data_IF_225373831734
#
_entry.id   IF_225373831734
#
_cell.length_a   1.000
_cell.length_b   1.000
_cell.length_c   1.000
_cell.angle_alpha   90.00
_cell.angle_beta   90.00
_cell.angle_gamma   90.00
#
_symmetry.space_group_name_H-M   'P 1'
#
loop_
_entity.id
_entity.type
_entity.pdbx_description
1 polymer ?
#
# COMPACT_ATOMS: atom_id res chain seq x y z
N UNK A 1 -18.87 -31.49 4.95
CA UNK A 1 -18.45 -31.17 4.06
C UNK A 1 -17.58 -30.51 3.66
N UNK A 2 -16.60 -30.86 2.74
CA UNK A 2 -15.46 -29.84 3.00
C UNK A 2 -16.41 -28.99 1.06
N UNK A 3 -15.70 -27.12 2.07
CA UNK A 3 -16.22 -26.03 0.87
C UNK A 3 -15.47 -26.99 -0.39
N UNK A 4 -16.20 -26.25 -1.76
CA UNK A 4 -15.55 -26.42 -3.22
C UNK A 4 -14.73 -25.24 -3.62
N UNK A 5 -14.01 -25.17 -4.48
CA UNK A 5 -13.25 -24.19 -4.78
C UNK A 5 -14.03 -23.20 -5.29
N UNK A 6 -14.71 -23.24 -5.79
CA UNK A 6 -15.89 -22.29 -6.32
C UNK A 6 -16.74 -21.51 -5.31
N UNK A 7 -17.08 -22.56 -4.13
CA UNK A 7 -17.79 -21.76 -2.66
C UNK A 7 -16.56 -20.65 -2.12
N UNK A 8 -15.06 -21.12 -1.91
CA UNK A 8 -14.44 -20.96 -1.30
C UNK A 8 -14.04 -19.60 -2.29
N UNK A 9 -14.02 -19.82 -3.66
CA UNK A 9 -12.99 -18.23 -4.25
C UNK A 9 -14.65 -17.08 -4.32
N UNK A 10 -15.90 -17.66 -4.13
CA UNK A 10 -17.05 -16.60 -4.35
C UNK A 10 -16.94 -15.75 -3.02
N UNK A 11 -16.44 -16.94 -2.06
CA UNK A 11 -16.20 -16.53 -0.84
C UNK A 11 -15.53 -15.00 -0.39
N UNK A 12 -13.78 -15.00 -1.25
CA UNK A 12 -13.38 -14.37 -0.76
C UNK A 12 -13.34 -12.89 -1.93
N UNK A 13 -13.89 -13.51 -2.76
CA UNK A 13 -14.39 -12.40 -4.15
C UNK A 13 -15.03 -11.47 -3.37
N UNK A 14 -16.35 -11.76 -2.39
CA UNK A 14 -17.27 -11.16 -1.72
C UNK A 14 -16.62 -10.61 -0.84
N UNK A 15 -15.97 -11.18 0.12
CA UNK A 15 -15.56 -10.42 1.02
C UNK A 15 -14.50 -9.21 0.50
N UNK A 16 -13.62 -9.21 -0.47
CA UNK A 16 -13.02 -8.40 -1.22
C UNK A 16 -13.74 -7.21 -1.84
N UNK A 17 -14.92 -7.06 -2.35
CA UNK A 17 -16.25 -6.42 -2.87
C UNK A 17 -16.58 -5.85 -1.67
N UNK A 18 -16.78 -6.32 -0.68
CA UNK A 18 -17.36 -6.01 0.66
C UNK A 18 -16.47 -4.12 1.20
N UNK A 19 -14.53 -4.76 0.94
CA UNK A 19 -14.14 -3.73 1.54
C UNK A 19 -13.80 -2.42 0.71
N UNK A 20 -13.96 -2.67 -1.10
CA UNK A 20 -13.81 -1.34 -1.70
C UNK A 20 -15.16 -1.15 -1.80
N UNK A 21 -16.61 -1.48 -1.29
CA UNK A 21 -17.94 -1.48 -1.13
C UNK A 21 -18.32 -0.06 -0.20
N UNK A 22 -17.10 -0.37 1.23
CA UNK A 22 -16.95 0.03 2.13
C UNK A 22 -15.75 1.46 2.05
N UNK A 23 -14.88 1.89 1.08
CA UNK A 23 -13.92 2.44 0.99
C UNK A 23 -14.73 4.00 0.76
N UNK A 24 -14.48 5.01 1.09
CA UNK A 24 -14.98 6.50 0.38
C UNK A 24 -14.47 6.72 -1.02
N UNK A 25 -15.31 7.25 -2.01
CA UNK A 25 -14.78 7.85 -3.46
C UNK A 25 -13.14 8.30 -3.30
N UNK A 26 -13.16 9.39 -2.38
CA UNK A 26 -12.05 10.03 -2.19
C UNK A 26 -11.16 9.07 -0.83
N UNK A 27 -11.16 7.85 -0.70
CA UNK A 27 -10.22 7.33 -0.10
C UNK A 27 -8.60 7.34 -0.45
N UNK A 28 -8.10 7.30 -1.71
CA UNK A 28 -6.54 7.15 -1.92
C UNK A 28 -5.97 8.56 -2.36
N UNK A 29 -6.86 9.29 -2.20
CA UNK A 29 -6.62 10.90 -3.08
C UNK A 29 -5.84 10.92 -2.41
N UNK A 30 -4.91 11.25 -1.00
CA UNK A 30 -4.11 11.68 -0.12
C UNK A 30 -2.66 11.30 -0.71
N UNK A 31 -2.51 9.65 -0.81
CA UNK A 31 -1.96 8.78 -0.96
C UNK A 31 -1.49 9.40 -2.79
N UNK A 32 -2.69 9.22 -3.47
CA UNK A 32 -2.19 9.73 -4.74
C UNK A 32 -1.59 11.08 -5.02
N UNK A 33 -2.20 12.18 -4.24
CA UNK A 33 -1.37 13.66 -4.19
C UNK A 33 -0.24 13.73 -3.82
N UNK A 34 -0.06 12.55 -2.86
CA UNK A 34 1.10 12.54 -2.43
C UNK A 34 2.15 12.21 -3.01
N UNK A 35 2.07 11.26 -4.50
CA UNK A 35 3.00 10.11 -4.81
C UNK A 35 3.27 11.34 -6.22
N UNK A 36 2.18 12.46 -6.50
CA UNK A 36 2.38 13.14 -7.43
C UNK A 36 3.42 14.07 -7.05
N UNK A 37 2.92 14.76 -5.79
CA UNK A 37 4.05 15.98 -5.41
C UNK A 37 5.47 15.06 -5.17
N UNK A 38 5.81 14.03 -5.17
CA UNK A 38 6.73 13.32 -4.71
C UNK A 38 8.23 13.45 -5.49
N UNK A 39 9.50 13.53 -5.35
CA UNK A 39 10.27 13.70 -6.32
C UNK A 39 11.30 12.70 -6.22
N UNK A 40 11.23 11.45 -5.21
CA UNK A 40 12.13 10.32 -4.64
C UNK A 40 10.74 9.74 -3.96
N UNK A 41 10.53 8.53 -3.93
CA UNK A 41 9.51 7.56 -3.03
C UNK A 41 10.43 6.38 -2.57
N UNK A 42 10.24 6.17 -1.06
CA UNK A 42 10.59 4.79 -0.47
C UNK A 42 9.62 4.80 0.32
N UNK A 43 9.18 3.22 0.00
CA UNK A 43 8.71 2.28 0.19
C UNK A 43 8.85 1.41 1.57
N UNK A 44 7.81 1.19 2.61
CA UNK A 44 7.98 -0.10 3.13
C UNK A 44 6.94 -0.72 3.57
N UNK A 45 7.17 -1.96 3.92
CA UNK A 45 5.98 -2.68 4.92
C UNK A 45 6.76 -3.99 5.32
N UNK A 46 6.31 -4.86 6.31
CA UNK A 46 6.58 -6.40 6.82
C UNK A 46 5.76 -7.42 6.20
N UNK A 47 6.66 -8.65 6.45
CA UNK A 47 5.69 -9.69 5.53
C UNK A 47 5.00 -9.64 4.57
N UNK A 48 3.74 -10.20 4.27
CA UNK A 48 3.02 -9.85 2.87
C UNK A 48 2.70 -8.73 2.85
N UNK A 49 2.69 -7.69 3.78
CA UNK A 49 2.52 -6.47 3.08
C UNK A 49 3.44 -5.61 2.55
N UNK A 50 4.78 -6.50 3.24
CA UNK A 50 5.88 -6.10 2.41
C UNK A 50 6.12 -6.69 0.61
N UNK A 51 5.52 -7.50 0.38
CA UNK A 51 5.45 -8.15 -0.68
C UNK A 51 4.58 -6.95 -1.55
N UNK A 52 3.46 -6.35 -1.31
CA UNK A 52 2.48 -6.29 -1.89
C UNK A 52 3.31 -4.44 -2.25
N UNK A 53 4.08 -4.04 -0.91
CA UNK A 53 4.83 -2.59 -1.21
C UNK A 53 5.49 -2.64 -2.05
N UNK A 54 6.59 -3.99 -2.65
CA UNK A 54 7.49 -4.16 -3.18
C UNK A 54 6.79 -3.93 -4.96
N UNK A 55 5.72 -4.91 -4.95
CA UNK A 55 5.39 -5.04 -6.07
C UNK A 55 4.33 -3.08 -6.29
N UNK A 56 3.87 -2.85 -5.71
CA UNK A 56 3.61 -1.38 -5.96
C UNK A 56 5.25 -0.64 -6.23
N UNK A 57 6.08 -0.60 -5.60
CA UNK A 57 7.42 0.32 -6.18
C UNK A 57 7.69 -0.53 -7.18
N UNK A 58 7.72 -1.62 -7.60
CA UNK A 58 7.53 -1.53 -9.32
C UNK A 58 6.50 -1.11 -10.13
N UNK A 59 5.16 -0.88 -10.04
CA UNK A 59 4.51 -0.23 -10.59
C UNK A 59 4.61 1.19 -10.84
N UNK A 60 5.12 1.44 -9.54
CA UNK A 60 5.67 3.23 -9.68
C UNK A 60 6.81 3.18 -10.83
N UNK A 61 7.73 2.49 -10.21
CA UNK A 61 9.02 2.30 -11.62
C UNK A 61 8.47 2.29 -12.50
N UNK A 62 7.67 1.57 -13.28
CA UNK A 62 7.05 1.34 -14.87
C UNK A 62 6.69 2.77 -14.80
N UNK A 63 5.79 3.69 -13.76
CA UNK A 63 5.69 5.31 -14.57
C UNK A 63 6.67 6.28 -13.96
N UNK A 64 8.00 5.62 -14.38
CA UNK A 64 9.01 6.50 -14.39
C UNK A 64 9.01 6.97 -13.13
N UNK A 65 8.93 6.99 -11.96
CA UNK A 65 8.96 7.61 -10.98
C UNK A 65 10.07 7.01 -10.35
N UNK A 66 10.82 7.95 -9.17
CA UNK A 66 12.38 7.24 -8.47
C UNK A 66 11.55 6.64 -7.24
N UNK A 67 11.80 5.23 -7.16
CA UNK A 67 11.05 4.79 -5.84
C UNK A 67 12.15 3.67 -5.72
N UNK A 68 12.35 3.67 -4.46
CA UNK A 68 13.20 2.51 -3.84
C UNK A 68 12.10 1.90 -2.78
N UNK A 69 12.89 0.34 -2.02
CA UNK A 69 12.35 -0.50 -1.09
C UNK A 69 13.31 0.13 -0.14
N UNK A 70 12.49 0.06 1.28
CA UNK A 70 13.16 0.20 2.54
C UNK A 70 14.62 -1.15 2.65
N UNK A 71 15.41 -1.03 2.99
CA UNK A 71 16.13 -2.68 3.35
C UNK A 71 16.69 -2.87 1.80
N UNK A 72 16.63 -2.61 1.15
CA UNK A 72 17.60 -2.21 -0.15
C UNK A 72 18.83 -1.92 -0.29
N UNK A 73 20.29 -2.24 -0.06
CA UNK A 73 21.29 -1.81 0.11
C UNK A 73 21.77 -0.17 -0.90
N UNK A 74 21.01 -0.29 -1.81
CA UNK A 74 20.64 1.06 -2.48
C UNK A 74 19.59 2.33 -2.11
N UNK A 75 19.15 1.81 -0.68
CA UNK A 75 17.79 2.76 -0.61
C UNK A 75 18.45 4.10 -0.60
N UNK A 76 18.18 5.14 -0.96
CA UNK A 76 18.79 6.44 -0.88
C UNK A 76 18.34 7.44 0.58
N UNK A 77 19.05 8.13 1.28
CA UNK A 77 18.13 9.47 1.81
C UNK A 77 16.99 9.99 1.65
N UNK A 78 16.18 10.08 2.33
CA UNK A 78 15.25 10.96 2.43
C UNK A 78 15.30 12.49 2.58
N UNK A 79 14.60 13.04 1.81
CA UNK A 79 14.42 14.64 2.40
C UNK A 79 13.55 15.65 1.44
N UNK A 80 13.62 16.86 1.91
CA UNK A 80 12.74 17.36 1.55
C UNK A 80 12.15 17.64 -0.09
N UNK A 81 10.43 17.12 -0.28
CA UNK A 81 10.08 16.94 -1.36
C UNK A 81 10.24 15.31 -1.52
N UNK A 82 10.80 14.71 -0.63
CA UNK A 82 10.58 13.02 -0.91
C UNK A 82 9.37 12.47 -0.44
N UNK A 83 9.03 11.17 -0.44
CA UNK A 83 8.25 10.68 -0.08
C UNK A 83 8.46 9.05 0.68
N UNK A 84 7.52 9.02 1.93
CA UNK A 84 7.99 7.78 2.79
C UNK A 84 6.51 6.99 2.92
N UNK A 85 6.08 5.69 2.01
CA UNK A 85 5.24 5.87 2.36
C UNK A 85 5.30 4.17 3.57
N UNK A 86 4.14 3.80 4.44
CA UNK A 86 4.77 2.69 4.67
C UNK A 86 3.32 1.83 5.17
N UNK A 87 3.48 0.68 4.55
CA UNK A 87 2.46 -0.33 5.22
C UNK A 87 2.24 -1.15 6.91
N UNK A 88 1.05 -0.70 7.19
CA UNK A 88 0.81 -1.46 8.48
C UNK A 88 -0.49 -1.35 8.93
N UNK A 89 -1.00 -2.46 7.77
CA UNK A 89 -2.63 -3.23 8.23
C UNK A 89 -2.82 -3.04 9.59
N UNK A 90 -2.74 -4.07 10.74
CA UNK A 90 -2.64 -3.72 11.90
C UNK A 90 -2.64 -2.57 12.86
N UNK A 91 -2.30 -1.48 11.90
CA UNK A 91 -2.10 0.36 12.55
C UNK A 91 -0.85 0.21 13.87
N UNK A 92 -0.43 -0.54 14.39
CA UNK A 92 1.22 -0.52 15.27
C UNK A 92 1.96 -1.15 14.86
N UNK A 93 3.40 -0.82 14.42
CA UNK A 93 4.48 -1.55 14.24
C UNK A 93 5.38 -0.35 14.27
N UNK A 94 6.09 -0.78 15.17
CA UNK A 94 7.09 0.33 16.14
C UNK A 94 8.27 0.49 14.55
N UNK A 95 8.82 -0.50 13.75
CA UNK A 95 9.67 -0.57 12.87
C UNK A 95 9.32 0.80 11.82
N UNK A 96 7.70 0.47 11.37
CA UNK A 96 7.13 1.98 10.73
C UNK A 96 7.39 2.93 11.27
N UNK A 97 6.99 3.15 12.47
CA UNK A 97 6.63 4.43 13.09
C UNK A 97 8.43 5.08 13.27
N UNK A 98 9.47 4.81 14.22
CA UNK A 98 10.47 4.81 13.76
C UNK A 98 11.03 5.19 12.58
N UNK A 99 11.01 4.40 11.15
CA UNK A 99 11.19 5.35 9.99
C UNK A 99 10.62 6.16 9.47
N UNK A 100 8.94 6.23 9.87
CA UNK A 100 8.22 7.50 9.88
C UNK A 100 8.75 8.58 10.13
N UNK A 101 9.08 8.70 11.27
CA UNK A 101 9.65 9.95 12.14
C UNK A 101 11.19 10.11 11.62
N UNK A 102 12.02 9.21 11.54
CA UNK A 102 13.20 9.55 10.29
C UNK A 102 12.80 10.15 9.47
N UNK A 103 12.38 9.76 8.71
CA UNK A 103 11.15 10.60 7.10
C UNK A 103 11.16 11.81 7.44
N UNK A 104 10.22 12.04 8.09
CA UNK A 104 9.61 13.44 8.77
C UNK A 104 10.44 14.29 9.33
N UNK A 105 11.86 14.03 10.43
CA UNK A 105 12.90 14.77 10.43
C UNK A 105 13.64 15.51 9.43
N UNK A 106 13.60 14.21 8.25
CA UNK A 106 14.59 14.67 7.08
C UNK A 106 13.93 15.61 6.54
N UNK A 107 12.62 16.03 6.66
CA UNK A 107 11.50 16.88 5.51
C UNK A 107 10.44 16.42 4.24
N UNK A 108 10.71 14.96 4.63
CA UNK A 108 10.21 14.19 3.84
C UNK A 108 8.59 13.87 4.36
N UNK A 109 7.74 13.97 3.04
CA UNK A 109 6.38 13.78 3.83
C UNK A 109 6.40 12.18 3.28
N UNK A 110 5.29 11.88 4.78
CA UNK A 110 4.75 10.38 5.06
C UNK A 110 3.85 10.01 4.84
N UNK A 111 3.02 8.53 4.31
CA UNK A 111 1.83 8.40 4.62
C UNK A 111 1.44 6.96 4.72
N UNK A 112 0.85 6.54 5.56
CA UNK A 112 0.73 5.03 6.05
C UNK A 112 -0.66 4.72 5.35
N UNK A 113 -0.52 3.42 4.54
CA UNK A 113 -1.30 2.63 4.85
C UNK A 113 -2.20 1.41 5.75
N UNK A 114 -3.63 1.72 6.08
CA UNK A 114 -3.41 0.71 7.43
C UNK A 114 -5.03 0.47 7.07
N UNK A 115 -5.88 -0.72 7.71
CA UNK A 115 -6.91 -0.87 8.33
C UNK A 115 -7.61 0.04 9.61
N UNK A 116 -6.39 0.43 10.44
CA UNK A 116 -6.37 0.89 11.50
C UNK A 116 -6.37 2.35 12.00
N UNK A 117 -6.96 3.28 11.27
CA UNK A 117 -7.03 4.88 11.38
C UNK A 117 -6.82 5.34 12.64
N UNK A 118 -7.24 4.60 13.82
CA UNK A 118 -7.21 5.10 15.03
C UNK A 118 -5.63 4.40 16.13
N UNK A 119 -4.69 3.68 14.62
CA UNK A 119 -3.56 3.29 15.70
C UNK A 119 -2.24 4.34 16.11
N UNK A 120 -1.77 3.79 16.45
CA UNK A 120 -0.63 4.74 16.83
C UNK A 120 0.28 5.39 16.44
N UNK A 121 0.32 4.60 15.24
CA UNK A 121 1.39 5.37 14.14
C UNK A 121 0.96 5.79 13.06
N UNK A 122 -0.54 6.14 13.27
CA UNK A 122 -1.39 7.54 12.36
C UNK A 122 -1.25 8.69 12.80
N UNK A 123 -0.57 8.55 13.99
CA UNK A 123 -0.35 9.99 14.71
C UNK A 123 0.87 10.67 14.35
N UNK A 124 1.44 9.30 13.84
CA UNK A 124 3.02 9.66 13.35
C UNK A 124 3.52 10.21 11.88
N UNK A 125 2.07 10.08 10.87
CA UNK A 125 1.98 10.01 10.05
C UNK A 125 1.58 11.56 9.68
N UNK A 126 2.42 11.91 7.87
CA UNK A 126 0.87 13.45 7.40
C UNK A 126 0.14 13.04 7.15
N UNK A 127 -0.10 11.69 6.34
CA UNK A 127 -1.52 11.17 5.50
C UNK A 127 -1.82 9.94 5.92
N UNK A 128 -2.76 9.50 5.93
CA UNK A 128 -3.47 8.28 6.49
C UNK A 128 -4.33 7.71 5.23
N UNK A 129 -3.98 7.00 4.46
CA UNK A 129 -4.96 6.00 3.90
C UNK A 129 -5.41 4.45 4.06
N UNK A 130 -6.78 4.49 4.53
CA UNK A 130 -7.50 3.23 5.23
C UNK A 130 -7.96 2.60 4.04
N UNK A 131 -7.67 1.28 4.28
CA UNK A 131 -8.44 0.21 3.43
C UNK A 131 -8.93 -0.94 4.91
N UNK A 132 -10.34 -0.77 4.98
CA UNK A 132 -11.14 -0.93 5.81
C UNK A 132 -11.48 -2.61 5.25
N UNK A 133 -10.20 -3.39 5.80
CA UNK A 133 -10.03 -4.77 6.14
C UNK A 133 -9.54 -5.69 7.32
N UNK A 134 -10.04 -6.81 6.98
CA UNK A 134 -9.58 -6.95 8.55
C UNK A 134 -8.56 -7.98 8.19
N UNK A 135 -7.26 -7.52 9.77
CA UNK A 135 -5.82 -7.79 9.62
C UNK A 135 -5.97 -8.61 10.90
N UNK A 136 -4.73 -8.98 11.27
CA UNK A 136 -4.16 -9.32 12.47
C UNK A 136 -4.51 -9.09 13.53
N UNK A 137 -4.86 -7.94 13.70
CA UNK A 137 -5.48 -7.16 14.57
C UNK A 137 -6.60 -7.45 15.24
N UNK A 138 -8.14 -7.95 14.34
CA UNK A 138 -8.77 -8.18 14.27
C UNK A 138 -9.28 -9.45 13.52
N UNK A 139 -8.98 -10.31 13.43
CA UNK A 139 -9.18 -11.60 13.60
C UNK A 139 -9.73 -12.59 14.12
N UNK A 140 -9.19 -12.01 15.69
CA UNK A 140 -9.86 -12.99 16.47
C UNK A 140 -10.94 -13.20 17.31
N UNK A 141 -12.12 -11.88 16.88
CA UNK A 141 -12.96 -11.70 17.30
C UNK A 141 -14.23 -12.26 16.65
N UNK A 142 -14.09 -13.07 15.74
CA UNK A 142 -15.04 -13.47 14.78
C UNK A 142 -14.15 -13.58 13.27
N UNK A 143 -14.80 -14.40 12.44
CA UNK A 143 -14.38 -15.10 11.24
C UNK A 143 -14.89 -13.63 10.62
N UNK A 144 -14.70 -13.09 10.24
CA UNK A 144 -15.20 -11.07 9.14
C UNK A 144 -14.72 -11.79 7.63
N UNK A 145 -14.04 -12.87 7.34
CA UNK A 145 -13.48 -13.59 6.13
C UNK A 145 -13.41 -14.79 5.84
N UNK A 146 -13.62 -15.41 4.76
CA UNK A 146 -12.78 -17.00 4.97
C UNK A 146 -11.18 -16.80 4.23
N UNK A 147 -10.71 -15.68 3.95
CA UNK A 147 -9.33 -15.18 4.19
C UNK A 147 -8.80 -15.38 5.57
N UNK A 148 -7.69 -15.78 5.71
CA UNK A 148 -7.55 -16.21 6.75
C UNK A 148 -6.43 -15.09 7.34
N UNK A 149 -6.26 -14.90 8.59
CA UNK A 149 -5.08 -13.71 9.09
C UNK A 149 -5.64 -12.42 8.59
N UNK A 150 -4.25 -12.03 7.98
CA UNK A 150 -4.15 -10.93 7.50
C UNK A 150 -4.26 -10.88 5.70
N UNK A 151 -4.93 -11.89 5.13
CA UNK A 151 -4.58 -12.11 3.48
C UNK A 151 -6.00 -11.07 3.12
N UNK A 152 -6.92 -10.94 3.68
CA UNK A 152 -8.21 -9.38 3.30
C UNK A 152 -7.49 -8.16 3.08
N UNK A 153 -6.95 -8.02 4.11
CA UNK A 153 -6.06 -6.43 4.16
C UNK A 153 -5.08 -6.55 3.17
N UNK A 154 -4.60 -8.04 3.09
CA UNK A 154 -3.09 -7.86 1.86
C UNK A 154 -3.26 -7.79 0.39
N UNK A 155 -4.60 -8.91 0.10
CA UNK A 155 -5.02 -8.84 -0.76
C UNK A 155 -5.85 -7.36 -1.51
N UNK A 156 -6.56 -6.55 -0.99
CA UNK A 156 -7.34 -5.64 -1.02
C UNK A 156 -6.27 -4.92 -0.90
N UNK A 157 -5.24 -4.79 -0.35
CA UNK A 157 -3.90 -3.52 -0.78
C UNK A 157 -3.43 -3.32 -2.27
N UNK A 158 -3.59 -4.93 -2.57
CA UNK A 158 -2.62 -5.02 -3.85
C UNK A 158 -3.82 -4.49 -4.87
N UNK A 159 -5.07 -4.64 -4.99
CA UNK A 159 -6.23 -4.22 -5.80
C UNK A 159 -5.95 -2.50 -5.37
N UNK A 160 -6.08 -1.88 -4.60
CA UNK A 160 -6.27 -0.57 -4.05
C UNK A 160 -4.70 0.14 -4.32
N UNK A 161 -3.44 -0.53 -4.57
CA UNK A 161 -2.60 0.25 -5.28
C UNK A 161 -2.62 -0.14 -7.44
N UNK A 162 -3.17 -1.20 -7.83
CA UNK A 162 -3.55 -0.65 -9.32
C UNK A 162 -4.55 0.15 -8.75
N UNK A 163 -5.34 0.30 -8.35
CA UNK A 163 -6.63 1.34 -8.28
C UNK A 163 -5.37 2.87 -8.29
N UNK A 164 -4.93 2.81 -7.52
CA UNK A 164 -3.75 4.29 -7.23
C UNK A 164 -3.04 4.38 -8.83
N UNK A 165 -2.72 3.23 -9.19
CA UNK A 165 -1.85 3.61 -10.69
C UNK A 165 -2.50 3.79 -11.99
N UNK A 166 -3.74 3.10 -11.75
CA UNK A 166 -4.99 3.67 -12.76
C UNK A 166 -5.26 5.06 -12.84
N UNK A 167 -5.66 5.66 -11.37
CA UNK A 167 -5.48 6.85 -11.20
C UNK A 167 -4.65 8.06 -11.60
N UNK A 168 -3.25 7.77 -11.38
CA UNK A 168 -1.68 7.83 -11.43
C UNK A 168 -1.76 8.61 -13.01
N UNK A 169 -1.79 7.25 -13.84
CA UNK A 169 -1.60 6.76 -15.40
C UNK A 169 -2.07 8.39 -16.16
N UNK A 170 -3.25 9.05 -16.16
CA UNK A 170 -3.30 10.11 -16.81
C UNK A 170 -2.65 11.11 -16.59
N UNK A 171 -2.52 11.12 -14.95
CA UNK A 171 -1.38 12.53 -14.14
C UNK A 171 -0.09 12.59 -14.74
N UNK A 172 0.32 11.16 -15.54
CA UNK A 172 1.91 11.48 -15.52
C UNK A 172 1.91 11.21 -16.96
N UNK A 173 1.05 11.32 -17.69
CA UNK A 173 0.61 10.93 -19.35
C UNK A 173 1.39 9.74 -19.95
N UNK A 174 0.72 9.00 -18.48
CA UNK A 174 1.50 7.08 -19.12
C UNK A 174 0.88 6.55 -20.23
N UNK A 175 1.25 5.62 -20.72
CA UNK A 175 0.57 4.92 -21.33
C UNK A 175 0.70 3.25 -21.31
N UNK A 176 0.58 2.63 -22.06
CA UNK A 176 0.50 1.11 -21.57
C UNK A 176 2.34 0.51 -22.33
N UNK A 177 2.21 1.63 -23.39
CA UNK A 177 3.85 1.21 -24.25
C UNK A 177 4.60 2.08 -23.45
N UNK A 178 4.35 3.31 -22.60
CA UNK A 178 5.68 4.02 -21.93
C UNK A 178 5.84 2.99 -21.06
N UNK A 179 4.86 2.34 -20.23
CA UNK A 179 4.90 1.55 -18.67
C UNK A 179 5.67 0.03 -19.71
N UNK A 180 5.87 -0.25 -20.25
CA UNK A 180 6.06 -1.75 -21.62
C UNK A 180 7.67 -1.08 -21.07
N UNK A 181 8.21 -0.21 -21.77
CA UNK A 181 9.21 0.19 -22.30
C UNK A 181 10.04 0.50 -21.06
N UNK A 182 9.70 0.54 -19.65
CA UNK A 182 10.35 0.69 -18.41
C UNK A 182 10.52 -1.13 -17.91
N UNK A 183 10.08 -1.93 -18.73
CA UNK A 183 9.82 -3.43 -17.93
C UNK A 183 11.70 -4.04 -18.19
N UNK A 184 11.73 -4.58 -17.23
CA UNK A 184 13.20 -5.53 -17.65
C UNK A 184 13.34 -6.27 -18.86
N UNK A 185 14.54 -6.38 -19.22
CA UNK A 185 14.72 -7.06 -20.50
C UNK A 185 15.04 -8.28 -19.91
N UNK A 186 15.46 -8.82 -18.48
CA UNK A 186 15.96 -9.87 -18.13
C UNK A 186 15.10 -10.74 -17.37
N UNK A 187 13.93 -11.15 -18.17
CA UNK A 187 12.79 -11.92 -17.30
C UNK A 187 12.05 -12.66 -19.19
#
# INVERSE_FOLDING_TARGET
MTETLAQLSKGALNDLAGVFAAMPENALDGLIEAIVAAKRIVVFGLGREGLQMRGFAMRLFHMGRDVAVWGDMTTPALGAGDLFIASAGPGDLPTAQTLAEIARKAGARTVLVTAQPAGALAKHVDVVTVIPAQTMANDQSGRLSVLPMGSLFETAQMIAFELVILKLRPRFSETSETMRARHTNLE
#
